data_IF_599768961470
#
_entry.id   IF_599768961470
#
_cell.length_a   1.000
_cell.length_b   1.000
_cell.length_c   1.000
_cell.angle_alpha   90.00
_cell.angle_beta   90.00
_cell.angle_gamma   90.00
#
_symmetry.space_group_name_H-M   'P 1'
#
loop_
_entity.id
_entity.type
_entity.pdbx_description
1 polymer ?
#
# COMPACT_ATOMS: atom_id res chain seq x y z
N UNK A 1 22.19 6.74 -13.50
CA UNK A 1 21.53 6.30 -14.56
C UNK A 1 19.73 6.41 -14.35
N UNK A 2 19.22 7.14 -15.23
CA UNK A 2 17.75 7.25 -15.07
C UNK A 2 17.32 6.60 -15.90
N UNK A 3 16.48 5.06 -15.50
CA UNK A 3 15.47 4.29 -16.20
C UNK A 3 15.00 4.60 -16.97
N UNK A 4 14.66 4.41 -18.61
CA UNK A 4 13.94 4.86 -19.16
C UNK A 4 12.22 4.50 -18.59
N UNK A 5 11.60 5.52 -18.72
CA UNK A 5 10.20 5.67 -18.49
C UNK A 5 9.26 4.22 -18.88
N UNK A 6 9.38 3.50 -20.30
CA UNK A 6 8.84 2.41 -20.85
C UNK A 6 9.19 1.32 -20.05
N UNK A 7 10.12 0.73 -19.83
CA UNK A 7 10.71 -0.76 -18.73
C UNK A 7 10.54 -0.58 -17.65
N UNK A 8 10.44 1.00 -16.89
CA UNK A 8 9.89 1.42 -15.30
C UNK A 8 8.08 0.98 -15.32
N UNK A 9 7.17 1.68 -16.36
CA UNK A 9 5.82 1.62 -16.43
C UNK A 9 5.64 0.37 -16.64
N UNK A 10 6.08 -0.55 -17.27
CA UNK A 10 5.74 -1.96 -17.56
C UNK A 10 5.67 -2.77 -16.57
N UNK A 11 7.06 -2.47 -15.71
CA UNK A 11 7.37 -3.24 -14.56
C UNK A 11 6.32 -2.70 -13.29
N UNK A 12 5.72 -1.60 -13.21
CA UNK A 12 5.18 -1.20 -12.49
C UNK A 12 3.37 -1.31 -12.50
N UNK A 13 2.92 -1.52 -13.57
CA UNK A 13 1.81 -1.75 -14.28
C UNK A 13 1.61 -3.40 -14.03
N UNK A 14 2.83 -4.57 -13.74
CA UNK A 14 2.54 -5.37 -13.42
C UNK A 14 2.24 -5.68 -12.22
N UNK A 15 2.94 -4.80 -11.16
CA UNK A 15 2.84 -4.59 -9.87
C UNK A 15 1.36 -4.17 -9.29
N UNK A 16 0.90 -3.27 -10.36
CA UNK A 16 -0.70 -2.97 -10.02
C UNK A 16 -1.75 -4.03 -10.27
N UNK A 17 -1.67 -4.74 -11.70
CA UNK A 17 -2.23 -5.81 -11.12
C UNK A 17 -2.21 -7.14 -10.36
N UNK A 18 -1.12 -7.00 -9.78
CA UNK A 18 -0.92 -7.92 -8.73
C UNK A 18 -1.56 -7.76 -7.35
N UNK A 19 -0.83 -6.34 -6.81
CA UNK A 19 -1.12 -5.99 -5.43
C UNK A 19 -2.86 -5.35 -5.28
N UNK A 20 -3.11 -4.64 -6.40
CA UNK A 20 -4.35 -3.85 -6.45
C UNK A 20 -5.69 -4.35 -7.72
N UNK A 21 -5.13 -5.40 -8.00
CA UNK A 21 -6.22 -6.22 -9.30
C UNK A 21 -6.44 -5.35 -10.74
N UNK A 22 -5.71 -4.23 -10.45
CA UNK A 22 -5.81 -3.14 -11.62
C UNK A 22 -6.18 -4.48 -13.20
N UNK A 23 -6.62 -3.84 -13.83
CA UNK A 23 -6.23 -4.21 -15.17
C UNK A 23 -5.75 -3.26 -15.90
N UNK A 24 -4.84 -3.50 -17.17
CA UNK A 24 -3.97 -2.31 -17.43
C UNK A 24 -4.38 -0.99 -17.92
N UNK A 25 -5.94 -0.92 -18.06
CA UNK A 25 -6.45 0.65 -18.53
C UNK A 25 -6.52 1.29 -17.31
N UNK A 26 -6.80 0.81 -16.01
CA UNK A 26 -6.56 1.49 -15.13
C UNK A 26 -5.01 1.97 -14.15
N UNK A 27 -4.72 1.21 -14.60
CA UNK A 27 -3.17 1.80 -14.30
C UNK A 27 -2.49 3.02 -15.34
N UNK A 28 -2.76 2.89 -16.87
CA UNK A 28 -2.53 4.23 -17.54
C UNK A 28 -3.74 5.76 -17.21
N UNK A 29 -4.90 5.03 -16.85
CA UNK A 29 -5.73 6.51 -16.37
C UNK A 29 -4.83 6.84 -15.18
N UNK A 30 -3.66 5.97 -14.15
CA UNK A 30 -4.14 6.86 -12.97
C UNK A 30 -2.87 7.65 -13.06
N UNK A 31 -2.95 8.90 -11.95
CA UNK A 31 -1.87 9.47 -12.46
C UNK A 31 -0.15 9.25 -11.32
N UNK A 32 0.48 9.98 -11.29
CA UNK A 32 1.76 8.95 -10.66
C UNK A 32 1.61 9.32 -9.43
N UNK A 33 1.09 10.55 -8.94
CA UNK A 33 0.33 10.75 -7.32
C UNK A 33 -0.34 10.10 -6.61
N UNK A 34 -1.38 9.71 -7.81
CA UNK A 34 -2.27 8.74 -6.84
C UNK A 34 -1.70 7.19 -6.74
N UNK A 35 -0.87 6.57 -7.87
CA UNK A 35 0.05 5.81 -7.34
C UNK A 35 0.80 5.69 -6.45
N UNK A 36 1.94 6.95 -6.51
CA UNK A 36 2.44 7.16 -5.18
C UNK A 36 1.41 7.15 -3.43
N UNK A 37 0.54 7.77 -3.62
CA UNK A 37 -0.49 7.83 -2.14
C UNK A 37 -0.81 6.39 -2.04
N UNK A 38 -1.48 5.19 -2.85
CA UNK A 38 -1.81 4.42 -2.66
C UNK A 38 -0.58 3.31 -2.19
N UNK A 39 0.86 3.25 -2.84
CA UNK A 39 1.86 3.02 -2.70
C UNK A 39 2.70 3.06 -1.64
N UNK A 40 2.07 3.83 -0.83
CA UNK A 40 2.78 4.45 0.55
C UNK A 40 2.24 3.59 1.69
N UNK A 41 3.36 3.42 2.11
CA UNK A 41 3.52 2.54 3.56
C UNK A 41 2.40 3.11 4.49
N UNK A 42 1.42 2.95 5.00
CA UNK A 42 0.95 3.17 6.37
C UNK A 42 1.24 3.86 7.29
N UNK A 43 1.78 5.23 7.76
CA UNK A 43 2.03 5.49 8.49
C UNK A 43 1.96 4.64 9.81
N UNK A 44 2.52 4.21 10.79
CA UNK A 44 1.99 3.07 11.61
C UNK A 44 1.29 4.01 12.32
N UNK A 45 0.54 4.11 12.44
CA UNK A 45 -1.01 5.05 13.52
C UNK A 45 -0.39 4.79 14.87
N UNK A 46 0.44 4.93 15.76
CA UNK A 46 0.31 4.85 17.35
C UNK A 46 1.01 3.70 16.87
N UNK A 47 1.40 3.32 18.42
CA UNK A 47 2.35 2.20 18.94
C UNK A 47 1.50 0.75 18.67
N UNK A 48 1.83 -0.23 17.72
CA UNK A 48 0.98 -1.13 17.81
C UNK A 48 0.58 -1.86 19.05
N UNK A 49 -0.97 -2.19 19.52
CA UNK A 49 -1.60 -2.77 20.65
C UNK A 49 -0.91 -3.88 21.19
N UNK A 50 -0.23 -4.42 21.92
CA UNK A 50 0.53 -5.76 22.25
C UNK A 50 -0.52 -6.13 23.26
N UNK A 51 0.02 -7.72 22.79
CA UNK A 51 -0.90 -8.29 23.65
C UNK A 51 -0.99 -8.46 24.87
N UNK A 52 -0.52 -7.69 25.70
CA UNK A 52 -0.54 -7.51 27.19
C UNK A 52 -1.35 -6.70 26.86
N UNK A 53 -1.57 -5.16 26.41
CA UNK A 53 -2.66 -4.44 26.41
C UNK A 53 -4.09 -4.67 25.71
N UNK A 54 -3.85 -5.66 25.44
CA UNK A 54 -4.95 -6.81 24.63
C UNK A 54 -5.54 -6.98 25.87
N UNK A 55 -5.27 -7.96 26.64
CA UNK A 55 -5.41 -8.75 27.52
C UNK A 55 -5.98 -7.48 28.77
N UNK A 56 -5.18 -6.73 28.76
CA UNK A 56 -5.97 -5.52 30.08
C UNK A 56 -7.16 -5.41 29.50
N UNK A 57 -7.25 -4.99 28.26
CA UNK A 57 -8.96 -4.28 28.06
C UNK A 57 -9.83 -5.76 28.22
N UNK A 58 -10.11 -6.57 27.85
CA UNK A 58 -10.59 -8.25 27.83
C UNK A 58 -10.76 -8.21 29.84
N UNK A 59 -9.96 -7.99 30.51
CA UNK A 59 -9.91 -7.77 32.00
C UNK A 59 -11.27 -6.93 32.71
N UNK A 60 -10.93 -5.53 31.69
CA UNK A 60 -12.03 -4.32 32.55
C UNK A 60 -13.13 -4.92 32.29
N UNK A 61 -13.59 -5.12 31.20
CA UNK A 61 -15.04 -5.36 30.88
C UNK A 61 -15.87 -6.81 31.27
N UNK A 62 -15.02 -7.15 32.17
CA UNK A 62 -15.58 -8.41 32.73
C UNK A 62 -16.17 -7.85 34.41
#
# INVERSE_FOLDING_TARGET
>A
MSELFGPGALRLSGHAAQLLGWRPGEFWAATPAELAAILRPGEAAGEALTRIDLNRLMEREQ
#
